data_IF_809980726083
#
_entry.id   IF_809980726083
#
_cell.length_a   1.000
_cell.length_b   1.000
_cell.length_c   1.000
_cell.angle_alpha   90.00
_cell.angle_beta   90.00
_cell.angle_gamma   90.00
#
_symmetry.space_group_name_H-M   'P 1'
#
loop_
_entity.id
_entity.type
_entity.pdbx_description
1 polymer ?
#
# COMPACT_ATOMS: atom_id res chain seq x y z
N UNK A 1 16.18 30.17 2.78
CA UNK A 1 15.25 29.64 3.11
C UNK A 1 15.56 28.39 3.39
N UNK A 2 15.58 27.35 4.45
CA UNK A 2 15.14 25.79 4.32
C UNK A 2 14.39 25.18 4.52
N UNK A 3 14.12 24.29 3.54
CA UNK A 3 12.60 23.68 3.25
C UNK A 3 12.72 22.95 4.19
N UNK A 4 12.28 23.21 5.87
CA UNK A 4 12.24 22.16 6.70
C UNK A 4 11.35 20.77 6.43
N UNK A 5 11.63 20.24 6.19
CA UNK A 5 11.40 18.69 5.95
C UNK A 5 10.89 18.67 7.45
N UNK A 6 10.24 19.00 8.18
CA UNK A 6 9.22 18.40 8.78
C UNK A 6 9.07 16.77 9.15
N UNK A 7 9.44 15.61 10.08
CA UNK A 7 9.21 14.29 9.91
C UNK A 7 7.31 14.51 9.79
N UNK A 8 7.32 13.77 8.15
CA UNK A 8 5.91 13.34 8.37
C UNK A 8 5.51 12.67 8.85
N UNK A 9 4.64 12.84 10.70
CA UNK A 9 4.79 12.29 11.43
C UNK A 9 3.47 11.34 11.47
N UNK A 10 3.60 10.78 10.50
CA UNK A 10 2.70 9.46 10.79
C UNK A 10 3.51 8.51 9.69
N UNK A 11 4.80 7.36 10.61
CA UNK A 11 4.72 6.15 10.07
C UNK A 11 3.23 5.45 10.25
N UNK A 12 2.90 5.27 9.76
CA UNK A 12 1.88 4.61 9.44
C UNK A 12 1.93 3.35 9.33
N UNK A 13 1.48 2.33 10.32
CA UNK A 13 1.81 0.97 9.94
C UNK A 13 1.37 0.87 8.36
N UNK A 14 1.98 0.18 8.02
CA UNK A 14 0.97 -0.35 6.52
C UNK A 14 0.75 -1.92 6.65
N UNK A 15 -0.65 -2.13 6.79
CA UNK A 15 -1.06 -3.69 6.46
C UNK A 15 -1.01 -4.30 4.78
N UNK A 16 -1.61 -5.59 5.20
CA UNK A 16 -1.79 -6.22 3.65
C UNK A 16 -3.06 -6.94 4.24
N UNK A 17 -4.17 -6.62 3.13
CA UNK A 17 -4.99 -6.69 3.18
C UNK A 17 -5.35 -8.49 1.96
N UNK A 18 -5.38 -9.24 2.01
CA UNK A 18 -5.32 -10.07 0.94
C UNK A 18 -7.09 -10.90 0.39
N UNK A 19 -7.46 -10.93 -0.36
CA UNK A 19 -9.00 -11.42 -0.68
C UNK A 19 -8.86 -12.20 -2.00
N UNK A 20 -8.97 -13.63 -1.65
CA UNK A 20 -9.05 -14.67 -2.61
C UNK A 20 -10.37 -15.25 -3.69
N UNK A 21 -10.03 -14.89 -4.73
CA UNK A 21 -11.18 -15.61 -5.91
C UNK A 21 -11.13 -16.26 -6.30
N UNK A 22 -12.31 -17.29 -6.37
CA UNK A 22 -12.38 -18.89 -6.88
C UNK A 22 -11.90 -18.62 -8.54
N UNK A 23 -12.19 -17.38 -9.38
CA UNK A 23 -12.28 -17.53 -10.69
C UNK A 23 -11.33 -16.44 -10.67
N UNK A 24 -10.14 -16.17 -10.86
CA UNK A 24 -9.06 -15.48 -10.97
C UNK A 24 -8.21 -15.02 -10.24
N UNK A 25 -7.09 -14.15 -10.63
CA UNK A 25 -5.78 -13.48 -9.38
C UNK A 25 -6.61 -12.86 -8.18
N UNK A 26 -5.81 -13.92 -7.05
CA UNK A 26 -5.77 -12.93 -5.91
C UNK A 26 -5.88 -11.38 -5.99
N UNK A 27 -6.34 -11.01 -5.05
CA UNK A 27 -5.78 -9.11 -4.53
C UNK A 27 -5.47 -8.62 -3.70
N UNK A 28 -4.11 -7.98 -3.44
CA UNK A 28 -3.70 -7.53 -2.30
C UNK A 28 -3.65 -6.32 -2.44
N UNK A 29 -4.17 -5.97 -0.90
CA UNK A 29 -4.02 -4.12 -1.02
C UNK A 29 -3.41 -3.56 -0.08
N UNK A 30 -2.53 -2.73 -0.18
CA UNK A 30 -2.12 -2.26 0.81
C UNK A 30 -2.76 -1.04 1.28
N UNK A 31 -2.45 -0.78 2.75
CA UNK A 31 -3.56 0.46 3.67
C UNK A 31 -3.08 0.28 4.96
N UNK A 32 -2.97 2.19 5.13
CA UNK A 32 -2.55 2.25 6.57
C UNK A 32 -3.52 1.50 7.53
N UNK A 33 -3.31 0.81 8.95
CA UNK A 33 -3.96 0.46 10.21
C UNK A 33 -4.98 1.18 10.36
N UNK A 34 -4.52 2.68 10.66
CA UNK A 34 -5.83 3.62 11.11
C UNK A 34 -5.99 4.78 10.37
N UNK A 35 -6.38 4.35 9.25
CA UNK A 35 -6.57 5.85 8.20
C UNK A 35 -7.51 7.07 8.84
N UNK A 36 -7.75 8.13 8.66
CA UNK A 36 -8.26 8.96 8.56
C UNK A 36 -8.98 8.94 7.29
N UNK A 37 -10.45 9.29 7.02
CA UNK A 37 -11.13 9.52 5.87
C UNK A 37 -10.50 10.28 4.59
N UNK A 38 -9.66 11.53 4.59
CA UNK A 38 -8.66 11.53 4.06
C UNK A 38 -7.61 10.66 3.26
N UNK A 39 -6.88 9.94 3.91
CA UNK A 39 -6.14 8.86 3.85
C UNK A 39 -6.68 7.70 3.28
N UNK A 40 -7.77 7.23 3.86
CA UNK A 40 -8.91 5.97 2.90
C UNK A 40 -8.67 6.41 1.49
N UNK A 41 -8.83 7.62 1.04
CA UNK A 41 -9.69 7.64 -0.60
C UNK A 41 -8.19 8.15 -1.08
N UNK A 42 -6.68 7.78 -0.54
CA UNK A 42 -5.60 8.41 -1.09
C UNK A 42 -4.26 7.56 -1.24
N UNK A 43 -4.16 6.99 0.22
CA UNK A 43 -3.10 5.80 0.41
C UNK A 43 -3.33 4.04 0.40
N UNK A 44 -4.68 4.09 -0.60
CA UNK A 44 -4.35 2.82 -0.97
C UNK A 44 -3.92 2.37 -2.10
N UNK A 45 -3.13 1.12 -1.91
CA UNK A 45 -2.68 0.66 -3.22
C UNK A 45 -3.18 -0.59 -3.35
N UNK A 46 -3.97 -1.34 -4.51
CA UNK A 46 -4.46 -2.65 -4.87
C UNK A 46 -3.88 -3.00 -5.84
N UNK A 47 -2.99 -4.38 -5.89
CA UNK A 47 -2.52 -4.95 -7.28
C UNK A 47 -3.23 -6.32 -7.28
N UNK A 48 -3.28 -6.69 -8.24
CA UNK A 48 -3.98 -8.34 -8.32
C UNK A 48 -2.32 -9.48 -8.83
N UNK A 49 -2.56 -10.23 -7.90
CA UNK A 49 -1.40 -11.65 -8.40
C UNK A 49 -1.25 -11.85 -9.59
N UNK A 50 0.22 -11.30 -10.07
CA UNK A 50 0.97 -11.53 -11.46
C UNK A 50 1.32 -10.05 -11.74
N UNK A 51 0.77 -8.94 -11.14
CA UNK A 51 1.12 -7.48 -12.11
C UNK A 51 2.33 -6.83 -10.91
N UNK A 52 2.87 -7.72 -10.12
CA UNK A 52 3.99 -7.23 -9.87
C UNK A 52 4.89 -8.70 -9.82
N UNK A 53 6.51 -8.13 -9.13
CA UNK A 53 7.43 -9.44 -9.33
C UNK A 53 8.25 -9.19 -7.74
N UNK A 54 9.01 -9.97 -7.69
CA UNK A 54 9.70 -10.13 -7.09
C UNK A 54 11.08 -8.82 -7.13
N UNK A 55 11.31 -8.27 -6.37
CA UNK A 55 12.51 -6.66 -6.42
C UNK A 55 13.78 -7.51 -6.63
N UNK A 56 14.08 -8.96 -6.25
CA UNK A 56 14.84 -9.42 -6.12
C UNK A 56 15.61 -9.99 -7.50
N UNK A 57 14.19 -10.05 -8.39
CA UNK A 57 13.96 -10.74 -9.41
C UNK A 57 14.49 -9.34 -10.70
N UNK A 58 14.46 -8.00 -10.35
CA UNK A 58 15.12 -6.92 -11.12
C UNK A 58 16.61 -6.80 -10.66
N UNK A 59 17.29 -6.50 -11.89
CA UNK A 59 19.25 -6.36 -11.41
C UNK A 59 18.97 -5.03 -12.36
#
# INVERSE_FOLDING_TARGET
MNPTGEPREHESSIEATIVKYDDGPDECTLHPTDPTESQRLTEWLTAKQGTYVSLASWR
#
